data_IF_510487983583
#
_entry.id   IF_510487983583
#
_cell.length_a   1.000
_cell.length_b   1.000
_cell.length_c   1.000
_cell.angle_alpha   90.00
_cell.angle_beta   90.00
_cell.angle_gamma   90.00
#
_symmetry.space_group_name_H-M   'P 1'
#
loop_
_entity.id
_entity.type
_entity.pdbx_description
1 polymer ?
#
# COMPACT_ATOMS: atom_id res chain seq x y z
N UNK A 1 -73.95 6.96 -36.09
CA UNK A 1 -72.27 6.76 -35.35
C UNK A 1 -71.37 5.43 -35.34
N UNK A 2 -70.67 5.42 -36.61
CA UNK A 2 -69.38 4.81 -36.62
C UNK A 2 -68.22 5.31 -35.93
N UNK A 3 -67.86 4.22 -34.80
CA UNK A 3 -66.38 4.44 -34.57
C UNK A 3 -65.48 3.79 -35.13
N UNK A 4 -64.80 4.26 -35.64
CA UNK A 4 -63.43 3.33 -36.60
C UNK A 4 -62.82 3.28 -35.40
N UNK A 5 -62.31 2.20 -34.93
CA UNK A 5 -60.99 1.82 -34.44
C UNK A 5 -59.70 1.99 -35.23
N UNK A 6 -59.09 2.97 -35.09
CA UNK A 6 -57.77 3.03 -36.30
C UNK A 6 -56.35 2.03 -35.24
N UNK A 7 -56.96 0.69 -35.51
CA UNK A 7 -55.26 -0.03 -35.30
C UNK A 7 -54.28 0.54 -36.45
N UNK A 8 -52.91 1.42 -35.57
CA UNK A 8 -52.05 1.70 -36.39
C UNK A 8 -51.26 0.44 -36.35
N UNK A 9 -51.32 0.03 -37.51
CA UNK A 9 -50.00 -1.49 -37.75
C UNK A 9 -48.59 -0.78 -37.18
N UNK A 10 -48.63 -1.36 -36.17
CA UNK A 10 -46.69 -0.90 -35.89
C UNK A 10 -46.41 -1.87 -36.26
N UNK A 11 -44.72 -1.06 -37.45
CA UNK A 11 -44.38 -1.87 -37.86
C UNK A 11 -43.64 -2.79 -36.80
N UNK A 12 -44.11 -4.35 -37.33
CA UNK A 12 -43.10 -5.42 -36.36
C UNK A 12 -41.74 -5.15 -37.26
N UNK A 13 -40.57 -4.38 -36.00
CA UNK A 13 -39.60 -4.52 -35.84
C UNK A 13 -39.11 -6.52 -35.61
N UNK A 14 -38.63 -6.65 -37.00
CA UNK A 14 -37.82 -7.90 -36.66
C UNK A 14 -36.87 -8.28 -35.39
N UNK A 15 -38.17 -9.36 -34.66
CA UNK A 15 -37.50 -9.50 -32.91
C UNK A 15 -35.84 -9.98 -33.53
N UNK A 16 -34.90 -9.58 -32.10
CA UNK A 16 -33.73 -10.03 -32.36
C UNK A 16 -33.57 -11.54 -32.73
N UNK A 17 -31.98 -11.96 -33.31
CA UNK A 17 -32.01 -12.86 -33.91
C UNK A 17 -31.71 -13.91 -32.58
N UNK A 18 -32.65 -15.06 -32.32
CA UNK A 18 -31.90 -16.07 -31.52
C UNK A 18 -30.35 -16.72 -31.75
N UNK A 19 -30.29 -16.57 -32.60
CA UNK A 19 -28.55 -17.28 -32.82
C UNK A 19 -27.43 -15.65 -31.85
N UNK A 20 -28.03 -14.74 -32.19
CA UNK A 20 -27.34 -13.58 -32.00
C UNK A 20 -27.64 -13.63 -30.46
N UNK A 21 -28.56 -13.63 -29.95
CA UNK A 21 -28.63 -13.27 -28.81
C UNK A 21 -28.14 -14.27 -27.90
N UNK A 22 -27.72 -15.93 -28.06
CA UNK A 22 -26.95 -16.90 -28.11
C UNK A 22 -25.63 -16.44 -27.89
N UNK A 23 -24.94 -16.17 -28.73
CA UNK A 23 -24.02 -15.50 -29.47
C UNK A 23 -23.14 -14.57 -28.10
N UNK A 24 -24.42 -13.23 -27.88
CA UNK A 24 -23.86 -12.12 -26.95
C UNK A 24 -24.30 -12.65 -25.74
N UNK A 25 -24.85 -14.05 -25.40
CA UNK A 25 -24.43 -14.37 -23.72
C UNK A 25 -23.44 -15.15 -23.54
N UNK A 26 -23.08 -16.30 -24.57
CA UNK A 26 -21.69 -16.62 -24.58
C UNK A 26 -20.69 -15.49 -24.15
N UNK A 27 -20.73 -14.57 -24.90
CA UNK A 27 -19.65 -13.14 -24.85
C UNK A 27 -19.88 -12.97 -23.66
N UNK A 28 -20.50 -12.14 -22.84
CA UNK A 28 -21.13 -12.04 -21.51
C UNK A 28 -20.17 -12.97 -20.52
N UNK A 29 -20.73 -14.12 -20.66
CA UNK A 29 -19.65 -15.65 -19.98
C UNK A 29 -18.64 -15.60 -19.99
N UNK A 30 -17.92 -15.51 -21.21
CA UNK A 30 -16.73 -15.76 -21.33
C UNK A 30 -15.96 -13.96 -20.80
N UNK A 31 -16.74 -13.11 -20.64
CA UNK A 31 -15.64 -11.65 -19.91
C UNK A 31 -16.59 -11.90 -18.49
N UNK A 32 -16.90 -12.27 -18.01
CA UNK A 32 -17.13 -12.50 -16.64
C UNK A 32 -16.14 -13.68 -15.91
N UNK A 33 -16.17 -14.49 -16.30
CA UNK A 33 -15.00 -15.51 -16.54
C UNK A 33 -13.88 -14.63 -16.41
N UNK A 34 -13.43 -14.17 -17.67
CA UNK A 34 -11.98 -13.06 -17.57
C UNK A 34 -11.76 -12.44 -16.49
N UNK A 35 -13.08 -11.49 -16.31
CA UNK A 35 -12.57 -11.03 -15.08
C UNK A 35 -12.48 -11.55 -14.04
N UNK A 36 -13.23 -12.65 -13.73
CA UNK A 36 -13.10 -13.25 -12.57
C UNK A 36 -11.44 -13.60 -12.33
N UNK A 37 -11.12 -13.98 -13.27
CA UNK A 37 -9.98 -14.53 -12.84
C UNK A 37 -8.74 -13.45 -13.03
N UNK A 38 -8.72 -11.90 -13.41
CA UNK A 38 -8.12 -10.66 -13.46
C UNK A 38 -8.23 -10.18 -12.12
N UNK A 39 -9.44 -10.63 -11.43
CA UNK A 39 -10.10 -10.55 -9.67
C UNK A 39 -9.20 -11.42 -8.79
N UNK A 40 -9.17 -12.43 -9.45
CA UNK A 40 -8.15 -13.55 -8.55
C UNK A 40 -6.95 -13.05 -8.41
N UNK A 41 -6.11 -12.74 -9.63
CA UNK A 41 -4.99 -12.61 -9.89
C UNK A 41 -4.82 -10.98 -9.27
N UNK A 42 -5.48 -10.05 -9.18
CA UNK A 42 -5.34 -9.14 -8.80
C UNK A 42 -5.82 -9.20 -6.43
N UNK A 43 -6.16 -9.80 -6.36
CA UNK A 43 -6.61 -10.56 -4.69
C UNK A 43 -4.98 -11.14 -4.49
N UNK A 44 -4.47 -11.84 -5.47
CA UNK A 44 -3.12 -12.36 -4.67
C UNK A 44 -2.13 -11.47 -5.07
N UNK A 45 -2.03 -10.35 -5.95
CA UNK A 45 -1.10 -9.47 -5.62
C UNK A 45 -1.16 -8.82 -3.99
N UNK A 46 -2.51 -8.40 -3.94
CA UNK A 46 -2.97 -8.12 -2.19
C UNK A 46 -2.45 -8.55 -1.30
N UNK A 47 -2.49 -10.05 -1.08
CA UNK A 47 -1.85 -10.83 -0.07
C UNK A 47 -0.79 -10.88 0.03
N UNK A 48 0.30 -10.64 -1.18
CA UNK A 48 1.56 -10.60 -1.23
C UNK A 48 2.30 -9.26 -0.67
N UNK A 49 1.34 -8.46 -0.82
CA UNK A 49 1.88 -6.80 -0.56
C UNK A 49 1.16 -6.62 0.74
N UNK A 50 0.58 -7.37 1.23
CA UNK A 50 0.27 -7.16 2.93
C UNK A 50 1.24 -7.91 3.74
N UNK A 51 2.06 -9.32 2.86
CA UNK A 51 2.37 -9.50 3.48
C UNK A 51 3.80 -9.06 3.27
N UNK A 52 4.33 -8.44 2.19
CA UNK A 52 5.55 -7.75 2.25
C UNK A 52 5.69 -6.35 3.13
N UNK A 53 4.59 -5.62 3.65
CA UNK A 53 3.80 -4.51 4.19
C UNK A 53 4.61 -5.33 5.94
N UNK A 54 3.67 -6.11 6.38
CA UNK A 54 4.17 -6.98 7.78
C UNK A 54 5.41 -7.50 7.62
N UNK A 55 6.32 -7.22 7.15
CA UNK A 55 7.86 -7.34 7.20
C UNK A 55 8.04 -6.36 7.07
N UNK A 56 7.87 -5.23 6.40
CA UNK A 56 8.17 -4.11 6.60
C UNK A 56 8.23 -3.41 7.46
N UNK A 57 6.97 -3.15 8.18
CA UNK A 57 6.49 -3.04 9.88
C UNK A 57 7.32 -3.74 10.64
N UNK A 58 7.58 -4.53 10.39
CA UNK A 58 8.77 -5.72 11.93
C UNK A 58 10.22 -4.53 11.09
N UNK A 59 10.74 -4.59 10.45
CA UNK A 59 11.79 -4.07 9.58
C UNK A 59 11.63 -2.50 10.44
N UNK A 60 10.78 -2.13 10.27
CA UNK A 60 10.40 -0.43 10.49
C UNK A 60 10.46 -0.36 11.99
N UNK A 61 10.24 -1.26 13.06
CA UNK A 61 10.22 -0.92 14.35
C UNK A 61 11.34 -1.92 15.29
N UNK A 62 11.83 -2.37 14.32
CA UNK A 62 13.40 -3.07 14.80
C UNK A 62 14.10 -1.83 14.58
N UNK A 63 13.90 -0.69 13.06
CA UNK A 63 14.91 -0.15 13.21
C UNK A 63 14.59 1.21 14.34
N UNK A 64 13.58 1.50 14.26
CA UNK A 64 12.65 2.10 15.21
C UNK A 64 13.53 2.11 16.96
N UNK A 65 13.61 0.96 17.41
CA UNK A 65 14.02 0.27 18.51
C UNK A 65 15.74 0.87 18.55
N UNK A 66 16.31 0.12 17.23
CA UNK A 66 17.84 0.51 16.85
C UNK A 66 18.00 2.11 17.21
N UNK A 67 17.07 3.26 16.53
CA UNK A 67 17.24 4.40 16.78
C UNK A 67 17.40 4.82 17.99
N UNK A 68 16.38 4.95 18.54
CA UNK A 68 16.27 5.18 20.21
C UNK A 68 17.10 4.50 20.88
N UNK A 69 17.77 3.38 21.16
CA UNK A 69 18.88 3.01 21.39
C UNK A 69 20.05 3.69 21.15
N UNK A 70 20.57 4.64 19.86
CA UNK A 70 21.37 5.31 19.44
C UNK A 70 21.45 6.88 19.88
N UNK A 71 20.13 7.24 19.91
CA UNK A 71 19.56 8.77 20.05
C UNK A 71 20.32 8.88 21.90
N UNK A 72 19.48 7.44 22.77
CA UNK A 72 20.00 7.67 24.40
C UNK A 72 21.62 7.50 24.40
N UNK A 73 22.20 6.89 23.64
CA UNK A 73 23.61 6.45 23.81
C UNK A 73 24.04 7.75 23.12
N UNK A 74 23.80 8.79 22.25
CA UNK A 74 24.26 9.91 21.92
C UNK A 74 23.47 11.05 22.92
N UNK A 75 22.44 11.23 23.58
CA UNK A 75 22.53 11.71 25.13
C UNK A 75 23.46 11.60 25.98
N UNK A 76 23.54 10.38 26.61
CA UNK A 76 24.44 10.09 27.56
C UNK A 76 26.25 10.83 27.11
N UNK A 77 26.31 10.19 25.90
CA UNK A 77 27.86 10.21 25.75
C UNK A 77 28.29 11.98 25.72
N UNK A 78 26.77 13.09 25.09
CA UNK A 78 27.53 14.44 25.57
C UNK A 78 27.09 14.92 26.46
N UNK A 79 26.24 13.99 27.45
CA UNK A 79 26.45 14.63 29.19
C UNK A 79 27.83 14.49 29.58
N UNK A 80 28.67 13.44 29.33
CA UNK A 80 29.40 12.96 29.96
C UNK A 80 30.65 13.91 29.38
N UNK A 81 30.77 14.46 28.22
CA UNK A 81 31.24 15.56 27.67
C UNK A 81 31.31 16.91 28.68
N UNK A 82 30.12 17.37 28.48
CA UNK A 82 29.78 18.12 29.11
C UNK A 82 30.26 18.65 31.00
N UNK A 83 30.01 17.35 31.58
CA UNK A 83 30.59 17.14 32.73
C UNK A 83 31.78 17.02 32.64
N UNK A 84 33.11 16.89 31.69
CA UNK A 84 34.11 16.73 31.59
C UNK A 84 34.81 18.01 31.19
N UNK A 85 34.12 19.04 30.53
CA UNK A 85 34.38 20.50 30.19
C UNK A 85 34.29 21.29 31.72
N UNK A 86 33.08 21.04 32.30
CA UNK A 86 32.87 21.77 33.87
C UNK A 86 33.93 21.37 34.78
N UNK A 87 34.00 20.23 34.60
CA UNK A 87 35.64 19.63 35.79
C UNK A 87 37.01 20.56 35.52
N UNK A 88 37.10 20.84 34.16
CA UNK A 88 38.24 21.39 33.59
C UNK A 88 38.31 22.40 33.39
N UNK A 89 37.29 23.17 33.17
CA UNK A 89 37.05 24.87 33.56
C UNK A 89 37.03 25.07 34.70
N UNK A 90 36.30 24.46 36.09
CA UNK A 90 36.58 24.49 37.38
C UNK A 90 38.08 24.38 37.84
N UNK A 91 39.12 23.68 37.17
CA UNK A 91 40.18 23.46 37.22
C UNK A 91 41.15 24.64 36.90
N UNK A 92 40.80 24.81 35.59
CA UNK A 92 41.43 26.16 34.74
C UNK A 92 41.08 27.07 35.47
N UNK A 93 40.06 27.62 36.31
CA UNK A 93 39.81 28.56 37.09
C UNK A 93 40.50 28.89 38.14
N UNK A 94 40.80 27.52 38.89
CA UNK A 94 41.50 27.81 40.01
C UNK A 94 43.28 27.57 39.97
N UNK A 95 43.37 27.63 38.68
CA UNK A 95 45.02 27.41 38.07
C UNK A 95 45.64 28.31 36.91
N UNK A 96 44.70 29.18 36.37
CA UNK A 96 45.44 30.55 36.02
C UNK A 96 46.35 31.29 36.28
N UNK A 97 47.39 30.73 37.41
CA UNK A 97 48.63 31.23 37.59
C UNK A 97 49.45 30.46 37.17
N UNK A 98 49.62 29.19 36.62
CA UNK A 98 50.69 28.52 35.59
C UNK A 98 50.42 27.88 35.20
N UNK A 99 51.25 28.26 33.51
CA UNK A 99 51.85 27.09 32.40
C UNK A 99 50.78 27.35 31.19
N UNK A 100 51.02 27.63 30.26
CA UNK A 100 50.72 27.50 28.54
C UNK A 100 50.88 25.97 28.58
N UNK A 101 49.56 24.92 28.13
CA UNK A 101 50.17 23.77 27.53
C UNK A 101 48.57 23.73 26.27
N UNK A 102 49.12 23.95 25.36
CA UNK A 102 48.05 23.73 24.43
C UNK A 102 47.49 22.38 23.76
N UNK A 103 48.16 21.41 25.11
CA UNK A 103 47.87 20.13 25.12
C UNK A 103 46.12 19.37 25.35
N UNK A 104 45.12 19.85 24.59
CA UNK A 104 43.77 18.90 25.32
C UNK A 104 43.53 18.20 25.97
N UNK A 105 43.17 17.92 27.43
CA UNK A 105 42.90 16.83 28.17
C UNK A 105 42.65 16.02 27.57
N UNK A 106 43.68 14.83 27.25
CA UNK A 106 43.31 13.62 26.36
C UNK A 106 41.97 12.77 26.73
N UNK A 107 41.48 12.46 28.16
CA UNK A 107 40.13 12.15 28.48
C UNK A 107 39.20 12.85 27.93
N UNK A 108 39.18 14.09 27.96
CA UNK A 108 38.20 14.84 27.14
C UNK A 108 37.89 15.00 25.48
N UNK A 109 39.12 14.47 24.84
CA UNK A 109 38.87 14.44 23.56
C UNK A 109 38.48 12.91 22.94
N UNK A 110 38.76 12.28 23.97
CA UNK A 110 37.97 10.51 23.83
C UNK A 110 36.98 10.39 24.34
N UNK A 111 36.24 11.35 25.15
CA UNK A 111 34.90 11.60 24.95
C UNK A 111 34.37 12.01 24.07
N UNK A 112 34.65 12.88 23.97
CA UNK A 112 34.33 14.00 22.33
C UNK A 112 34.36 13.21 21.20
N UNK A 113 34.95 12.10 21.00
CA UNK A 113 35.44 11.12 19.62
C UNK A 113 34.26 10.11 20.24
N UNK A 114 34.08 9.67 21.31
CA UNK A 114 32.72 8.50 21.89
C UNK A 114 30.92 9.19 21.40
N UNK A 115 31.47 10.87 21.74
CA UNK A 115 30.00 11.47 21.30
C UNK A 115 29.55 11.32 19.42
N UNK A 116 30.69 11.92 19.08
CA UNK A 116 30.62 11.84 17.62
C UNK A 116 30.88 10.30 16.96
N UNK A 117 31.01 9.21 17.39
CA UNK A 117 31.23 8.07 17.27
C UNK A 117 29.29 7.08 17.53
N UNK A 118 28.22 7.73 18.83
CA UNK A 118 26.93 7.45 18.82
C UNK A 118 26.28 8.43 18.13
N UNK A 119 26.84 9.24 17.78
CA UNK A 119 25.88 10.98 17.03
C UNK A 119 25.91 10.26 15.37
N UNK A 120 27.00 9.39 15.21
CA UNK A 120 27.02 8.99 13.35
C UNK A 120 26.39 7.82 13.22
N UNK A 121 26.32 6.92 14.87
CA UNK A 121 25.38 5.69 14.79
C UNK A 121 23.37 5.83 15.20
N UNK A 122 23.03 7.62 15.91
CA UNK A 122 22.14 7.77 15.62
C UNK A 122 21.82 8.57 14.29
N UNK A 123 22.52 8.74 13.73
CA UNK A 123 22.07 9.48 12.49
C UNK A 123 22.16 7.92 11.34
N UNK A 124 22.90 7.32 11.40
CA UNK A 124 23.29 6.27 10.82
C UNK A 124 21.00 5.05 10.58
N UNK A 125 20.83 5.20 12.41
CA UNK A 125 19.87 4.60 12.38
C UNK A 125 18.41 5.38 12.10
N UNK A 126 18.54 6.78 12.25
CA UNK A 126 17.27 7.14 11.54
C UNK A 126 17.17 7.07 10.05
N UNK A 127 18.65 6.85 9.26
CA UNK A 127 18.23 6.69 7.98
C UNK A 127 17.88 5.21 7.66
N UNK A 128 18.17 4.31 8.38
CA UNK A 128 17.31 2.80 8.54
C UNK A 128 16.18 2.76 8.61
N UNK A 129 16.21 3.34 9.56
CA UNK A 129 14.12 3.49 10.15
C UNK A 129 13.46 4.68 8.81
N UNK A 130 14.12 5.50 8.36
CA UNK A 130 13.64 6.72 7.12
C UNK A 130 13.48 5.40 5.93
N UNK A 131 14.31 4.29 5.38
CA UNK A 131 14.32 3.97 4.61
C UNK A 131 12.90 2.30 5.09
N UNK A 132 12.74 2.13 6.29
CA UNK A 132 12.17 1.17 6.38
C UNK A 132 10.69 1.50 5.94
N UNK A 133 10.52 2.71 6.67
CA UNK A 133 9.11 3.64 6.60
C UNK A 133 8.98 3.69 4.95
N UNK A 134 9.44 4.56 4.42
CA UNK A 134 9.53 4.15 2.67
C UNK A 134 9.14 2.56 2.20
N UNK A 135 9.46 1.56 2.60
CA UNK A 135 9.23 1.00 2.10
C UNK A 135 8.27 0.11 2.44
N UNK A 136 7.47 0.17 3.99
CA UNK A 136 6.08 -0.18 4.31
C UNK A 136 5.18 0.94 3.78
N UNK A 137 5.44 1.81 3.41
CA UNK A 137 4.15 3.06 2.68
C UNK A 137 4.00 2.47 1.08
N UNK A 138 5.28 1.72 0.74
CA UNK A 138 5.23 1.33 -0.77
C UNK A 138 4.42 0.23 -0.78
N UNK A 139 4.62 -1.09 0.07
CA UNK A 139 3.85 -1.96 0.58
C UNK A 139 2.57 -2.10 0.59
N UNK A 140 2.00 -0.76 1.23
CA UNK A 140 0.95 -0.46 2.14
C UNK A 140 0.00 -0.20 0.25
N UNK A 141 0.51 0.91 -0.24
CA UNK A 141 0.39 1.61 -1.32
C UNK A 141 -0.24 0.16 -2.65
N UNK A 142 0.72 -0.34 -2.73
CA UNK A 142 0.06 -1.56 -3.71
C UNK A 142 -0.29 -2.84 -3.25
N UNK A 143 -0.36 -3.00 -2.34
CA UNK A 143 -1.23 -3.43 -1.55
C UNK A 143 -3.27 -3.19 -1.79
N UNK A 144 -2.98 -1.51 -1.35
CA UNK A 144 -4.57 -0.81 -1.55
C UNK A 144 -5.05 -0.71 -3.02
N UNK A 145 -3.91 -0.40 -3.96
CA UNK A 145 -4.53 -0.54 -5.58
C UNK A 145 -4.75 -1.47 -5.90
N UNK A 146 -4.04 -2.97 -5.38
CA UNK A 146 -4.49 -4.25 -5.58
C UNK A 146 -5.71 -4.69 -5.53
N UNK A 147 -6.64 -4.51 -4.15
CA UNK A 147 -7.30 -4.72 -3.56
C UNK A 147 -8.58 -3.83 -3.95
N UNK A 148 -8.57 -2.52 -4.34
CA UNK A 148 -9.16 -1.88 -4.81
C UNK A 148 -9.77 -2.62 -6.74
N UNK A 149 -8.43 -2.73 -7.11
CA UNK A 149 -8.65 -3.46 -9.04
C UNK A 149 -9.11 -4.43 -8.22
N UNK A 150 -9.12 -5.33 -7.31
CA UNK A 150 -9.54 -7.01 -7.23
C UNK A 150 -10.99 -7.06 -7.26
N UNK A 151 -11.13 -5.86 -6.23
CA UNK A 151 -13.02 -5.50 -5.90
C UNK A 151 -13.65 -4.73 -7.31
N UNK A 152 -13.12 -3.79 -8.04
CA UNK A 152 -13.87 -3.72 -9.03
C UNK A 152 -13.82 -4.38 -9.96
N UNK A 153 -12.73 -5.58 -10.49
CA UNK A 153 -13.04 -6.29 -11.19
C UNK A 153 -14.13 -7.81 -10.87
N UNK A 154 -14.13 -8.11 -9.59
CA UNK A 154 -15.27 -8.82 -9.55
C UNK A 154 -16.85 -8.44 -9.69
N UNK A 155 -16.94 -7.12 -9.04
CA UNK A 155 -18.30 -6.07 -9.04
C UNK A 155 -18.19 -6.29 -10.58
N UNK A 156 -17.64 -5.98 -11.90
CA UNK A 156 -17.77 -6.00 -13.09
C UNK A 156 -17.65 -7.71 -13.50
N UNK A 157 -17.36 -8.73 -13.17
CA UNK A 157 -17.53 -10.38 -13.11
C UNK A 157 -18.73 -10.60 -12.91
N UNK A 158 -19.71 -10.05 -11.98
CA UNK A 158 -20.76 -10.41 -11.41
C UNK A 158 -21.97 -9.42 -12.22
N UNK A 159 -21.69 -8.36 -12.47
CA UNK A 159 -22.38 -7.87 -13.55
C UNK A 159 -22.50 -8.50 -14.96
N UNK A 160 -21.73 -8.90 -15.54
CA UNK A 160 -21.32 -9.28 -16.75
C UNK A 160 -22.25 -10.76 -16.75
N UNK A 161 -21.85 -11.90 -15.39
CA UNK A 161 -22.67 -13.12 -15.08
C UNK A 161 -24.17 -12.50 -15.33
N UNK A 162 -24.96 -11.69 -14.74
CA UNK A 162 -26.07 -11.36 -14.36
C UNK A 162 -26.56 -10.82 -15.81
N UNK A 163 -26.13 -10.36 -16.67
CA UNK A 163 -26.70 -9.70 -17.92
C UNK A 163 -26.67 -11.05 -18.89
N UNK A 164 -25.49 -12.53 -18.61
CA UNK A 164 -25.40 -13.51 -19.81
C UNK A 164 -26.73 -14.00 -18.76
N UNK A 165 -27.14 -14.08 -17.65
CA UNK A 165 -28.05 -14.96 -16.97
C UNK A 165 -29.74 -14.52 -17.45
N UNK A 166 -29.71 -13.09 -17.57
CA UNK A 166 -30.51 -12.38 -18.33
C UNK A 166 -30.86 -12.51 -19.82
N UNK A 167 -29.58 -12.38 -20.59
CA UNK A 167 -29.78 -12.86 -21.84
C UNK A 167 -30.37 -14.23 -22.31
N UNK A 168 -29.73 -15.28 -21.58
CA UNK A 168 -29.86 -16.87 -21.71
C UNK A 168 -31.68 -16.83 -21.37
N UNK A 169 -32.00 -15.98 -20.61
CA UNK A 169 -33.59 -16.57 -19.97
C UNK A 169 -34.16 -15.92 -21.16
N UNK A 170 -33.57 -14.79 -22.01
CA UNK A 170 -35.06 -13.67 -22.65
C UNK A 170 -34.69 -15.03 -23.70
N UNK A 171 -33.63 -15.69 -24.15
CA UNK A 171 -33.64 -16.92 -25.63
C UNK A 171 -34.69 -18.14 -24.94
N UNK A 172 -34.61 -18.90 -23.68
CA UNK A 172 -35.27 -19.63 -22.98
C UNK A 172 -37.21 -19.47 -23.59
N UNK A 173 -37.24 -18.28 -22.94
CA UNK A 173 -38.35 -18.02 -23.08
C UNK A 173 -38.99 -17.37 -24.88
N UNK A 174 -37.99 -16.78 -25.70
CA UNK A 174 -38.37 -16.49 -27.08
C UNK A 174 -38.97 -17.78 -27.73
N UNK A 175 -37.58 -18.89 -27.39
CA UNK A 175 -38.13 -20.29 -27.87
C UNK A 175 -38.98 -21.23 -27.61
N UNK A 176 -39.26 -20.89 -26.21
CA UNK A 176 -40.67 -21.45 -25.60
C UNK A 176 -41.98 -20.91 -26.70
N UNK A 177 -41.67 -19.50 -26.69
CA UNK A 177 -42.74 -19.40 -27.41
C UNK A 177 -43.14 -19.19 -29.08
N UNK A 178 -42.14 -18.87 -29.64
CA UNK A 178 -41.75 -19.98 -31.27
C UNK A 178 -42.38 -21.23 -30.73
N UNK A 179 -42.35 -22.27 -30.06
CA UNK A 179 -42.67 -23.58 -30.04
C UNK A 179 -44.47 -23.58 -30.04
N UNK A 180 -45.18 -22.17 -29.29
CA UNK A 180 -46.43 -22.36 -29.17
C UNK A 180 -46.96 -21.96 -30.41
N UNK A 181 -46.67 -21.34 -31.60
CA UNK A 181 -46.93 -21.23 -32.66
C UNK A 181 -47.11 -21.90 -33.65
#
# INVERSE_FOLDING_TARGET
MVVLALIVDRPRTSGPDLAQLRAEAAELGAHAVAAQERAGRAGAVAVEARAAALVAQRARDEAWTAQERAAKGCHLAWQEVLAARETAGAVRGGNRARSGDDGGDPVLVERERTAERWRMRELGARRVHDRANLTLGRAEEVAGVAETAARALFDEAVVAATEAHEAMLAVEWRASRARLR
#
